data_IF_277204671981
#
_entry.id   IF_277204671981
#
_cell.length_a   1.000
_cell.length_b   1.000
_cell.length_c   1.000
_cell.angle_alpha   90.00
_cell.angle_beta   90.00
_cell.angle_gamma   90.00
#
_symmetry.space_group_name_H-M   'P 1'
#
loop_
_entity.id
_entity.type
_entity.pdbx_description
1 polymer ?
#
# COMPACT_ATOMS: atom_id res chain seq x y z
N UNK A 1 -6.51 -8.78 -10.80
CA UNK A 1 -6.43 -9.16 -9.01
C UNK A 1 -7.63 -9.88 -8.00
N UNK A 2 -6.83 -10.69 -7.70
CA UNK A 2 -7.47 -11.21 -6.77
C UNK A 2 -7.71 -10.38 -5.03
N UNK A 3 -8.57 -10.10 -4.68
CA UNK A 3 -8.81 -9.05 -3.75
C UNK A 3 -8.27 -10.43 -2.38
N UNK A 4 -8.92 -10.97 -1.93
CA UNK A 4 -8.97 -12.09 -0.73
C UNK A 4 -7.25 -12.34 -0.88
N UNK A 5 -6.36 -12.47 -1.85
CA UNK A 5 -5.31 -13.16 -1.83
C UNK A 5 -4.44 -11.58 -1.38
N UNK A 6 -4.83 -10.78 -2.19
CA UNK A 6 -4.08 -9.63 -1.99
C UNK A 6 -4.07 -8.69 -0.79
N UNK A 7 -5.46 -8.70 -0.13
CA UNK A 7 -5.23 -8.14 1.17
C UNK A 7 -4.99 -9.41 2.07
N UNK A 8 -4.75 -10.73 2.06
CA UNK A 8 -3.64 -11.44 2.92
C UNK A 8 -3.00 -11.26 2.95
N UNK A 9 -1.92 -10.91 1.73
CA UNK A 9 -0.51 -10.78 1.38
C UNK A 9 -0.11 -9.22 2.41
N UNK A 10 -0.75 -8.40 2.42
CA UNK A 10 -0.57 -7.19 2.86
C UNK A 10 -0.40 -7.75 4.73
N UNK A 11 -1.78 -8.05 5.00
CA UNK A 11 -2.22 -8.29 6.56
C UNK A 11 -0.88 -8.71 6.60
N UNK A 12 -0.26 -10.22 6.09
CA UNK A 12 0.70 -10.74 6.67
C UNK A 12 2.09 -10.03 6.60
N UNK A 13 2.17 -9.53 5.58
CA UNK A 13 3.41 -8.46 5.61
C UNK A 13 3.74 -7.39 6.12
N UNK A 14 2.45 -6.85 7.18
CA UNK A 14 2.43 -6.10 8.04
C UNK A 14 2.64 -6.84 9.56
N UNK A 15 2.50 -7.75 9.23
CA UNK A 15 3.04 -8.93 10.89
C UNK A 15 1.70 -8.89 11.67
N UNK A 16 0.42 -8.29 10.96
CA UNK A 16 -1.10 -8.67 12.00
C UNK A 16 -1.66 -9.77 11.55
N UNK A 17 -1.97 -10.25 12.72
CA UNK A 17 -2.90 -11.89 12.86
C UNK A 17 -4.30 -11.65 12.41
N UNK A 18 -5.31 -12.32 11.97
CA UNK A 18 -6.59 -12.47 11.98
C UNK A 18 -7.31 -11.63 13.16
N UNK A 19 -6.48 -12.42 14.18
CA UNK A 19 -6.93 -12.48 15.74
C UNK A 19 -6.70 -10.29 16.20
N UNK A 20 -5.84 -9.84 16.12
CA UNK A 20 -5.20 -8.33 15.98
C UNK A 20 -6.04 -7.56 15.11
N UNK A 21 -6.76 -7.87 13.77
CA UNK A 21 -7.18 -7.12 13.09
C UNK A 21 -8.46 -6.83 13.58
N UNK A 22 -9.01 -8.38 13.46
CA UNK A 22 -10.61 -8.48 14.30
C UNK A 22 -10.38 -7.20 15.01
N UNK A 23 -9.92 -7.39 15.86
CA UNK A 23 -9.76 -6.55 17.20
C UNK A 23 -9.53 -4.98 17.31
N UNK A 24 -9.25 -4.44 16.25
CA UNK A 24 -8.83 -3.44 16.25
C UNK A 24 -9.97 -2.79 15.17
N UNK A 25 -10.27 -3.44 14.12
CA UNK A 25 -11.23 -2.42 13.42
C UNK A 25 -12.78 -3.57 14.35
N UNK A 26 -13.22 -4.19 14.93
CA UNK A 26 -14.30 -4.57 14.92
C UNK A 26 -14.93 -5.73 14.17
N UNK A 27 -13.94 -5.78 12.93
CA UNK A 27 -14.81 -6.89 12.37
C UNK A 27 -14.45 -8.44 12.58
N UNK A 28 -15.17 -9.13 12.41
CA UNK A 28 -15.36 -10.83 12.97
C UNK A 28 -13.93 -11.42 12.34
N UNK A 29 -13.71 -11.94 12.97
CA UNK A 29 -12.22 -13.11 12.63
C UNK A 29 -13.20 -14.06 11.42
N UNK A 30 -14.33 -15.03 11.43
CA UNK A 30 -14.61 -15.40 10.12
C UNK A 30 -14.89 -14.49 9.14
N UNK A 31 -15.30 -13.54 9.26
CA UNK A 31 -15.98 -12.37 7.76
C UNK A 31 -14.01 -12.43 7.39
N UNK A 32 -12.91 -11.87 8.52
CA UNK A 32 -12.45 -11.42 7.92
C UNK A 32 -11.56 -13.15 6.84
N UNK A 33 -11.31 -14.49 7.30
CA UNK A 33 -11.04 -15.75 6.77
C UNK A 33 -12.09 -14.81 5.44
N UNK A 34 -12.99 -15.32 5.77
CA UNK A 34 -14.24 -15.46 4.28
C UNK A 34 -13.67 -14.20 3.44
N UNK A 35 -13.63 -13.14 3.38
CA UNK A 35 -12.44 -12.11 2.44
C UNK A 35 -11.40 -12.80 1.84
N UNK A 36 -10.36 -13.08 2.75
CA UNK A 36 -8.80 -13.90 2.32
C UNK A 36 -8.99 -14.87 1.56
N UNK A 37 -10.65 -15.83 2.00
CA UNK A 37 -10.75 -17.35 0.83
C UNK A 37 -11.23 -16.93 0.05
N UNK A 38 -12.14 -15.34 -0.49
CA UNK A 38 -12.73 -15.26 -1.69
C UNK A 38 -14.10 -15.46 -1.58
N UNK A 39 -14.44 -16.38 -0.66
CA UNK A 39 -15.90 -16.94 -0.25
C UNK A 39 -17.04 -15.44 -0.24
N UNK A 40 -16.72 -14.15 0.38
CA UNK A 40 -17.39 -13.00 0.37
C UNK A 40 -16.91 -11.86 -0.13
N UNK A 41 -17.31 -11.00 -0.76
CA UNK A 41 -17.32 -9.86 -0.78
C UNK A 41 -17.23 -8.78 -0.08
N UNK A 42 -16.12 -7.84 0.59
CA UNK A 42 -16.34 -7.09 1.69
C UNK A 42 -16.85 -5.54 0.49
N UNK A 43 -17.79 -5.10 1.54
CA UNK A 43 -18.38 -3.51 1.46
C UNK A 43 -16.77 -2.43 1.15
N UNK A 44 -16.98 -1.54 0.10
CA UNK A 44 -15.79 -0.57 0.73
C UNK A 44 -15.38 0.05 1.76
N UNK A 45 -16.43 0.22 2.71
CA UNK A 45 -15.98 0.33 4.22
C UNK A 45 -15.66 0.02 4.28
N UNK A 46 -16.12 -1.69 4.77
CA UNK A 46 -15.38 -2.41 5.46
C UNK A 46 -13.61 -2.88 4.75
N UNK A 47 -13.62 -2.67 3.68
CA UNK A 47 -12.28 -2.93 3.04
C UNK A 47 -11.30 -1.87 3.31
N UNK A 48 -12.19 -0.70 3.22
CA UNK A 48 -10.91 0.75 3.95
C UNK A 48 -10.93 0.24 4.85
N UNK A 49 -11.71 0.03 6.04
CA UNK A 49 -11.50 -0.27 7.60
C UNK A 49 -10.24 -1.03 8.02
N UNK A 50 -10.21 -2.63 7.12
CA UNK A 50 -9.33 -3.33 7.46
C UNK A 50 -7.82 -2.92 7.01
N UNK A 51 -7.84 -1.79 5.38
CA UNK A 51 -6.56 -1.60 4.68
C UNK A 51 -6.38 -0.37 5.90
N UNK A 52 -7.21 0.67 6.15
CA UNK A 52 -6.22 1.55 7.33
C UNK A 52 -5.66 0.93 8.48
N UNK A 53 -6.23 0.05 8.76
CA UNK A 53 -5.71 -0.92 9.96
C UNK A 53 -4.31 -1.44 9.73
N UNK A 54 -4.32 -1.97 8.92
CA UNK A 54 -2.70 -2.57 8.39
C UNK A 54 -1.84 -1.30 7.73
N UNK A 55 -2.31 -0.27 7.79
CA UNK A 55 -1.28 0.82 7.21
C UNK A 55 -1.46 0.74 6.21
N UNK A 56 -2.42 0.79 5.41
CA UNK A 56 -2.74 1.34 3.31
C UNK A 56 -3.71 1.50 3.36
N UNK A 57 -3.39 2.59 2.65
CA UNK A 57 -4.83 3.32 1.95
C UNK A 57 -5.56 2.50 0.72
N UNK A 58 -6.74 2.82 0.13
CA UNK A 58 -7.40 2.17 -1.14
C UNK A 58 -6.84 2.38 -2.37
N UNK A 59 -6.27 3.49 -2.65
CA UNK A 59 -5.45 3.58 -3.72
C UNK A 59 -4.17 2.80 -3.69
N UNK A 60 -3.39 2.53 -2.41
CA UNK A 60 -2.44 1.92 -2.36
C UNK A 60 -2.54 0.28 -2.83
N UNK A 61 -3.69 -0.51 -2.37
CA UNK A 61 -3.95 -1.45 -2.29
C UNK A 61 -4.55 -1.63 -3.76
N UNK A 62 -5.36 -1.07 -4.48
CA UNK A 62 -5.54 -0.89 -5.77
C UNK A 62 -4.61 -0.77 -6.79
N UNK A 63 -3.34 -0.13 -6.30
CA UNK A 63 -2.55 0.03 -7.43
C UNK A 63 -1.65 -1.31 -7.60
N UNK A 64 -1.83 -1.60 -8.45
CA UNK A 64 -1.40 -3.29 -9.06
C UNK A 64 -0.09 -2.70 -10.04
N UNK A 65 -0.07 -1.70 -11.20
CA UNK A 65 0.62 -1.35 -11.61
C UNK A 65 2.13 -0.29 -11.04
N UNK A 66 3.13 -1.20 -11.28
CA UNK A 66 4.13 -0.58 -11.12
C UNK A 66 4.62 0.71 -11.46
N UNK A 67 3.79 0.75 -12.31
CA UNK A 67 4.16 2.31 -13.48
C UNK A 67 3.18 3.26 -12.63
N UNK A 68 1.87 3.30 -11.91
CA UNK A 68 1.50 3.82 -11.31
C UNK A 68 1.68 3.98 -9.65
N UNK A 69 2.06 5.23 -9.19
CA UNK A 69 2.72 5.51 -8.05
C UNK A 69 1.26 7.30 -7.08
N UNK A 70 1.24 6.88 -5.98
CA UNK A 70 0.90 7.55 -5.47
C UNK A 70 1.53 8.47 -4.40
N UNK A 71 2.41 9.26 -4.82
CA UNK A 71 3.40 9.83 -4.31
C UNK A 71 3.16 10.62 -2.66
N UNK A 72 3.56 10.82 -1.55
CA UNK A 72 3.47 11.34 -0.17
C UNK A 72 3.72 12.85 -1.31
N UNK A 73 3.27 13.87 -0.27
CA UNK A 73 3.76 15.42 -0.27
C UNK A 73 5.04 15.81 -0.42
N UNK A 74 5.74 15.17 0.19
CA UNK A 74 7.58 15.20 -0.03
C UNK A 74 7.93 14.75 -1.27
N UNK A 75 7.33 13.01 -1.61
CA UNK A 75 7.72 13.02 -2.37
C UNK A 75 7.20 13.96 -4.01
N UNK A 76 6.13 14.63 -4.05
CA UNK A 76 5.73 15.15 -4.67
C UNK A 76 6.65 16.28 -5.13
N UNK A 77 7.00 17.14 -4.18
CA UNK A 77 8.31 18.14 -4.10
C UNK A 77 9.03 17.60 -4.33
N UNK A 78 9.83 16.82 -4.21
CA UNK A 78 11.01 16.28 -4.47
C UNK A 78 11.02 16.32 -6.35
N UNK A 79 9.91 15.40 -6.20
CA UNK A 79 9.61 15.13 -8.18
C UNK A 79 9.68 16.41 -8.89
N UNK A 80 8.61 17.49 -8.28
CA UNK A 80 8.42 18.80 -8.92
C UNK A 80 9.75 19.92 -9.09
N UNK A 81 11.02 19.36 -8.09
CA UNK A 81 12.15 19.97 -8.24
C UNK A 81 12.99 19.19 -9.37
N UNK A 82 13.25 17.89 -9.28
CA UNK A 82 13.54 17.23 -10.16
C UNK A 82 13.55 17.39 -11.51
N UNK A 83 12.34 18.03 -11.91
CA UNK A 83 11.64 18.39 -13.61
C UNK A 83 12.06 19.48 -13.92
N UNK A 84 13.08 20.53 -13.64
CA UNK A 84 13.45 21.29 -13.52
C UNK A 84 14.82 21.71 -13.74
N UNK A 85 15.12 19.92 -13.65
CA UNK A 85 16.82 19.67 -13.72
C UNK A 85 17.02 19.29 -15.06
N UNK A 86 18.50 19.68 -15.87
CA UNK A 86 18.54 19.18 -17.20
C UNK A 86 18.73 17.45 -16.94
N UNK A 87 18.76 16.76 -18.23
CA UNK A 87 19.18 15.57 -17.84
C UNK A 87 20.55 15.28 -17.42
N UNK A 88 21.37 15.68 -17.18
CA UNK A 88 22.54 15.82 -16.55
C UNK A 88 22.29 15.55 -15.23
N UNK A 89 22.14 17.25 -14.80
CA UNK A 89 21.62 17.15 -13.17
C UNK A 89 21.15 15.92 -12.98
N UNK A 90 20.10 15.60 -13.39
CA UNK A 90 18.69 14.41 -12.96
C UNK A 90 19.73 13.56 -12.59
N UNK A 91 20.44 12.91 -13.75
CA UNK A 91 21.05 12.12 -13.66
C UNK A 91 22.91 11.86 -12.27
N UNK A 92 23.02 13.07 -12.23
CA UNK A 92 24.01 13.08 -11.04
C UNK A 92 23.03 12.85 -9.77
N UNK A 93 21.79 13.13 -9.58
CA UNK A 93 21.19 13.59 -8.46
C UNK A 93 20.78 12.40 -8.40
N UNK A 94 19.96 11.00 -9.15
CA UNK A 94 19.84 9.41 -9.15
C UNK A 94 21.37 8.77 -8.93
N UNK A 95 22.06 9.04 -9.06
CA UNK A 95 23.40 8.32 -8.91
C UNK A 95 23.57 8.69 -7.74
N UNK A 96 23.35 10.28 -6.82
CA UNK A 96 23.86 10.77 -5.20
C UNK A 96 22.61 9.52 -4.62
N UNK A 97 21.43 9.80 -4.97
CA UNK A 97 20.11 8.86 -4.33
C UNK A 97 20.76 7.43 -4.13
N UNK A 98 21.38 6.63 -5.13
CA UNK A 98 21.36 5.62 -5.46
C UNK A 98 22.83 5.18 -4.25
N UNK A 99 23.92 6.28 -4.59
CA UNK A 99 24.88 6.03 -3.33
C UNK A 99 24.77 5.76 -1.77
N UNK A 100 23.61 7.03 -1.40
CA UNK A 100 23.24 7.58 -0.27
C UNK A 100 22.47 5.96 0.52
N UNK A 101 22.23 5.07 -0.54
CA UNK A 101 21.75 3.59 -0.26
C UNK A 101 22.70 2.92 0.14
N UNK A 102 23.47 3.02 0.16
CA UNK A 102 24.65 2.21 0.50
C UNK A 102 24.76 1.68 1.84
#
# INVERSE_FOLDING_TARGET
>A
MDLGISFKNIREGKGKSVYALSKETGVSENHIHSIEKGTTQPSVAILERLLNASGVTLPEFFNDDRDVLYPSAYERELIASVRKLDGEQAHTLLQLAKWLEL
#
